data_IF_908695288462
#
_entry.id   IF_908695288462
#
_cell.length_a   1.000
_cell.length_b   1.000
_cell.length_c   1.000
_cell.angle_alpha   90.00
_cell.angle_beta   90.00
_cell.angle_gamma   90.00
#
_symmetry.space_group_name_H-M   'P 1'
#
loop_
_entity.id
_entity.type
_entity.pdbx_description
1 polymer ?
#
# COMPACT_ATOMS: atom_id res chain seq x y z
N UNK A 1 1.28 -13.39 -49.47
CA UNK A 1 0.85 -12.00 -49.59
C UNK A 1 0.36 -11.89 -47.99
N UNK A 2 0.96 -11.18 -47.52
CA UNK A 2 0.54 -10.93 -45.75
C UNK A 2 -0.60 -11.10 -45.10
N UNK A 3 -0.31 -12.41 -44.23
CA UNK A 3 -1.55 -12.60 -43.02
C UNK A 3 -1.78 -11.55 -42.49
N UNK A 4 -3.24 -10.97 -42.10
CA UNK A 4 -3.76 -9.91 -41.95
C UNK A 4 -3.22 -10.18 -40.17
N UNK A 5 -2.36 -9.73 -39.21
CA UNK A 5 -1.89 -9.44 -37.59
C UNK A 5 -3.03 -9.09 -37.07
N UNK A 6 -3.88 -9.64 -36.70
CA UNK A 6 -4.97 -9.27 -35.94
C UNK A 6 -3.89 -9.67 -34.66
N UNK A 7 -2.99 -8.08 -34.04
CA UNK A 7 -2.22 -7.76 -32.75
C UNK A 7 -4.09 -7.57 -31.91
N UNK A 8 -3.64 -8.18 -30.92
CA UNK A 8 -4.89 -8.16 -29.78
C UNK A 8 -4.55 -6.55 -29.04
N UNK A 9 -5.62 -6.06 -29.25
CA UNK A 9 -5.41 -4.50 -28.59
C UNK A 9 -6.58 -5.25 -27.58
N UNK A 10 -5.43 -5.34 -26.52
CA UNK A 10 -6.10 -5.08 -25.23
C UNK A 10 -6.95 -3.58 -24.77
N UNK A 11 -8.18 -3.73 -24.75
CA UNK A 11 -9.00 -2.44 -24.20
C UNK A 11 -8.45 -2.10 -22.93
N UNK A 12 -7.56 -0.93 -23.05
CA UNK A 12 -7.41 0.34 -22.04
C UNK A 12 -8.47 0.92 -21.60
N UNK A 13 -8.73 0.54 -20.62
CA UNK A 13 -10.39 1.54 -19.88
C UNK A 13 -9.82 2.35 -18.92
N UNK A 14 -9.80 4.26 -19.64
CA UNK A 14 -9.82 4.55 -18.98
C UNK A 14 -10.93 5.56 -18.88
N UNK A 15 -11.12 6.31 -18.02
CA UNK A 15 -12.27 7.37 -17.14
C UNK A 15 -11.98 8.24 -16.96
N UNK A 16 -12.70 9.00 -17.44
CA UNK A 16 -12.69 10.90 -16.94
C UNK A 16 -13.47 11.01 -15.80
N UNK A 17 -12.64 11.51 -14.72
CA UNK A 17 -13.46 12.12 -13.52
C UNK A 17 -13.19 13.42 -13.73
N UNK A 18 -14.28 14.18 -13.79
CA UNK A 18 -14.32 15.72 -14.15
C UNK A 18 -12.83 16.03 -14.25
N UNK A 19 -12.39 15.97 -15.29
CA UNK A 19 -10.64 15.96 -15.94
C UNK A 19 -9.79 15.41 -15.40
N UNK A 20 -9.80 14.33 -15.05
CA UNK A 20 -8.68 13.54 -14.04
C UNK A 20 -9.56 12.13 -14.92
N UNK A 21 -7.95 11.53 -15.67
CA UNK A 21 -8.00 10.71 -16.13
C UNK A 21 -7.24 9.51 -15.04
N UNK A 22 -8.30 8.24 -15.15
CA UNK A 22 -8.46 7.25 -14.23
C UNK A 22 -8.18 5.84 -14.64
N UNK A 23 -7.20 4.98 -14.37
CA UNK A 23 -7.20 4.10 -15.04
C UNK A 23 -7.79 2.55 -13.64
N UNK A 24 -8.74 1.80 -14.74
CA UNK A 24 -9.73 1.16 -13.59
C UNK A 24 -9.43 -0.07 -14.19
N UNK A 25 -8.70 -1.19 -13.14
CA UNK A 25 -8.21 -2.78 -13.74
C UNK A 25 -9.24 -3.81 -13.88
N UNK A 26 -10.43 -3.14 -14.20
CA UNK A 26 -11.12 -4.22 -14.55
C UNK A 26 -11.80 -3.76 -16.09
N UNK A 27 -12.84 -4.60 -16.53
CA UNK A 27 -13.40 -4.61 -17.74
C UNK A 27 -14.36 -3.38 -17.66
N UNK A 28 -15.04 -3.59 -16.75
CA UNK A 28 -16.61 -3.16 -16.42
C UNK A 28 -16.40 -1.88 -15.44
N UNK A 29 -17.49 -0.74 -15.59
CA UNK A 29 -17.40 0.08 -14.01
C UNK A 29 -18.71 0.24 -13.95
N UNK A 30 -19.38 0.17 -12.78
CA UNK A 30 -20.59 0.78 -12.52
C UNK A 30 -20.90 2.09 -12.56
N UNK A 31 -21.82 2.31 -12.73
CA UNK A 31 -22.23 4.23 -12.64
C UNK A 31 -22.31 4.66 -10.92
N UNK A 32 -22.42 3.97 -10.12
CA UNK A 32 -22.54 4.39 -8.50
C UNK A 32 -20.78 4.61 -8.55
N UNK A 33 -19.85 3.70 -9.01
CA UNK A 33 -18.55 3.88 -8.80
C UNK A 33 -18.14 5.07 -9.27
N UNK A 34 -18.48 5.52 -10.95
CA UNK A 34 -18.26 6.70 -10.86
C UNK A 34 -18.45 8.09 -10.00
N UNK A 35 -19.89 7.89 -9.93
CA UNK A 35 -20.43 8.59 -9.32
C UNK A 35 -19.62 9.28 -7.27
N UNK A 36 -19.18 7.64 -7.11
CA UNK A 36 -18.32 7.88 -5.79
C UNK A 36 -17.26 8.29 -5.94
N UNK A 37 -16.62 8.11 -7.15
CA UNK A 37 -14.89 8.64 -7.89
C UNK A 37 -14.93 10.43 -8.15
N UNK A 38 -16.29 11.15 -8.53
CA UNK A 38 -16.89 12.51 -8.52
C UNK A 38 -17.03 13.22 -7.31
N UNK A 39 -17.75 12.55 -6.32
CA UNK A 39 -17.73 13.26 -5.24
C UNK A 39 -16.21 12.71 -4.07
N UNK A 40 -15.46 12.01 -4.60
CA UNK A 40 -14.12 12.25 -3.46
C UNK A 40 -13.21 12.99 -4.25
N UNK A 41 -13.75 12.87 -5.41
CA UNK A 41 -12.18 14.12 -6.47
C UNK A 41 -12.79 14.88 -6.00
N UNK A 42 -14.26 15.36 -5.75
CA UNK A 42 -14.42 17.26 -5.10
C UNK A 42 -14.19 17.55 -3.78
N UNK A 43 -14.04 16.73 -2.99
CA UNK A 43 -13.75 16.44 -1.50
C UNK A 43 -11.88 16.27 -1.40
N UNK A 44 -10.97 15.97 -2.46
CA UNK A 44 -9.88 15.84 -2.58
C UNK A 44 -9.70 17.80 -3.18
N UNK A 45 -10.18 18.19 -4.10
CA UNK A 45 -9.86 19.10 -4.88
C UNK A 45 -10.26 20.34 -4.25
N UNK A 46 -11.04 20.65 -3.16
CA UNK A 46 -11.53 21.19 -1.99
C UNK A 46 -10.49 21.47 -0.52
N UNK A 47 -9.89 20.14 -0.61
CA UNK A 47 -8.91 19.74 0.45
C UNK A 47 -9.78 19.57 1.99
N UNK A 48 -10.98 19.27 1.58
CA UNK A 48 -11.83 18.70 2.87
C UNK A 48 -12.05 17.19 3.25
N UNK A 49 -12.45 17.56 4.28
CA UNK A 49 -13.35 16.29 4.34
C UNK A 49 -14.94 15.38 3.99
N UNK A 50 -14.98 14.58 3.50
CA UNK A 50 -15.99 13.59 3.07
C UNK A 50 -16.51 12.55 4.03
N UNK A 51 -17.63 12.11 4.23
CA UNK A 51 -18.39 11.08 4.39
C UNK A 51 -18.91 10.45 2.99
N UNK A 52 -18.47 9.18 2.64
CA UNK A 52 -18.95 8.88 1.37
C UNK A 52 -19.47 7.37 1.61
N UNK A 53 -20.92 7.12 1.37
CA UNK A 53 -21.64 5.53 1.76
C UNK A 53 -21.43 5.00 0.62
N UNK A 54 -20.64 3.55 0.26
CA UNK A 54 -21.22 2.32 -0.40
C UNK A 54 -21.57 1.49 -0.16
N UNK A 55 -22.61 0.64 -0.97
CA UNK A 55 -23.20 -0.15 -0.30
C UNK A 55 -21.90 -1.93 0.18
N UNK A 56 -22.02 -2.76 0.36
CA UNK A 56 -21.01 -3.67 0.43
C UNK A 56 -20.84 -4.96 -1.29
N UNK A 57 -19.13 -5.15 -1.38
CA UNK A 57 -19.41 -5.70 -2.96
C UNK A 57 -19.37 -5.05 -3.97
N UNK A 58 -19.24 -3.56 -3.76
CA UNK A 58 -19.65 -2.90 -5.32
C UNK A 58 -18.00 -2.22 -5.61
N UNK A 59 -17.52 -2.94 -5.32
CA UNK A 59 -15.66 -2.40 -5.25
C UNK A 59 -15.13 -1.17 -4.83
N UNK A 60 -16.19 -0.62 -3.87
CA UNK A 60 -15.59 0.63 -2.79
C UNK A 60 -13.72 0.82 -3.07
N UNK A 61 -13.10 -0.19 -2.88
CA UNK A 61 -11.88 -0.56 -2.87
C UNK A 61 -10.90 -0.02 -3.76
N UNK A 62 -11.85 -0.96 -4.69
CA UNK A 62 -10.51 -0.54 -6.59
C UNK A 62 -11.40 0.85 -6.62
N UNK A 63 -12.31 1.45 -6.53
CA UNK A 63 -12.90 2.73 -6.63
C UNK A 63 -11.82 3.98 -6.25
N UNK A 64 -11.84 3.79 -4.71
CA UNK A 64 -10.94 5.05 -4.17
C UNK A 64 -9.65 4.45 -4.73
N UNK A 65 -9.15 3.33 -4.58
CA UNK A 65 -7.29 3.54 -5.02
C UNK A 65 -6.94 4.12 -6.24
N UNK A 66 -8.16 3.47 -7.00
CA UNK A 66 -7.57 4.33 -8.91
C UNK A 66 -7.56 5.66 -8.65
N UNK A 67 -8.79 5.95 -8.34
CA UNK A 67 -8.83 7.75 -8.02
C UNK A 67 -7.70 8.08 -7.47
N UNK A 68 -7.54 8.03 -6.59
CA UNK A 68 -6.31 7.86 -5.49
C UNK A 68 -4.98 8.61 -6.30
N UNK A 69 -4.86 7.34 -6.91
CA UNK A 69 -3.39 6.74 -7.83
C UNK A 69 -3.58 7.49 -9.00
N UNK A 70 -4.35 8.08 -9.49
CA UNK A 70 -4.33 8.76 -10.39
C UNK A 70 -4.16 10.33 -10.17
N UNK A 71 -5.10 10.44 -8.73
CA UNK A 71 -4.87 12.30 -8.19
C UNK A 71 -3.62 12.64 -7.51
N UNK A 72 -2.76 11.25 -7.32
CA UNK A 72 -1.55 11.84 -6.86
C UNK A 72 -0.71 11.84 -7.72
N UNK A 73 -0.46 11.15 -8.97
CA UNK A 73 0.21 10.97 -10.15
C UNK A 73 0.48 12.34 -10.83
N UNK A 74 -1.33 12.57 -11.39
CA UNK A 74 -1.58 13.73 -11.93
C UNK A 74 -1.36 15.08 -11.09
N UNK A 75 -1.32 15.63 -9.41
CA UNK A 75 -1.24 16.62 -8.65
C UNK A 75 -0.73 16.09 -7.67
N UNK A 76 0.83 16.24 -8.12
CA UNK A 76 1.81 15.40 -6.78
C UNK A 76 2.36 17.05 -5.70
N UNK A 77 1.85 17.84 -6.26
CA UNK A 77 1.79 19.46 -5.21
C UNK A 77 0.88 19.31 -3.92
N UNK A 78 -0.46 18.38 -4.34
CA UNK A 78 -1.79 18.67 -3.63
C UNK A 78 -1.87 17.37 -2.66
N UNK A 79 -1.16 15.93 -2.96
CA UNK A 79 -1.38 15.12 -2.72
C UNK A 79 -0.48 13.99 -2.68
N UNK A 80 0.61 13.96 -1.82
CA UNK A 80 1.88 13.27 -1.65
C UNK A 80 1.78 11.53 -1.22
N UNK A 81 0.73 11.69 -0.33
CA UNK A 81 0.91 10.49 0.50
C UNK A 81 -1.01 9.84 0.90
N UNK A 82 -1.51 8.57 0.79
CA UNK A 82 -2.73 8.28 0.75
C UNK A 82 -2.18 6.51 2.54
N UNK A 83 -3.11 7.71 3.32
CA UNK A 83 -3.23 6.42 4.60
C UNK A 83 -4.35 5.92 4.44
N UNK A 84 -4.32 4.57 4.19
CA UNK A 84 -5.50 4.03 4.47
C UNK A 84 -5.97 2.94 5.39
N UNK A 85 -6.97 3.37 6.11
CA UNK A 85 -6.87 2.68 7.59
C UNK A 85 -7.96 1.57 7.77
N UNK A 86 -8.29 0.55 7.55
CA UNK A 86 -9.46 -0.85 7.24
C UNK A 86 -9.02 -1.47 9.06
N UNK A 87 -10.19 -2.17 9.40
CA UNK A 87 -10.97 -2.83 10.77
C UNK A 87 -10.13 -4.35 11.27
N UNK A 88 -9.21 -4.71 9.75
CA UNK A 88 -8.91 -5.98 10.19
C UNK A 88 -7.59 -6.64 9.32
N UNK A 89 -6.74 -7.62 9.36
CA UNK A 89 -5.56 -7.57 8.38
C UNK A 89 -6.17 -8.15 7.46
N UNK A 90 -6.89 -9.33 7.27
CA UNK A 90 -7.54 -9.86 5.67
C UNK A 90 -7.98 -8.73 5.00
N UNK A 91 -8.70 -7.40 5.45
CA UNK A 91 -8.84 -6.07 4.64
C UNK A 91 -7.77 -5.88 4.11
N UNK A 92 -6.70 -5.36 5.13
CA UNK A 92 -5.30 -5.02 4.70
C UNK A 92 -4.83 -5.59 3.70
N UNK A 93 -4.90 -6.81 3.68
CA UNK A 93 -4.03 -7.81 2.79
C UNK A 93 -5.04 -7.68 1.63
N UNK A 94 -6.27 -7.72 1.25
CA UNK A 94 -7.08 -7.84 0.56
C UNK A 94 -6.69 -5.87 -0.54
N UNK A 95 -6.79 -5.45 0.48
CA UNK A 95 -6.45 -3.92 -0.16
C UNK A 95 -5.33 -3.66 -1.15
N UNK A 96 -4.37 -4.56 0.02
CA UNK A 96 -2.73 -4.50 -1.12
C UNK A 96 -2.46 -5.36 -2.17
N UNK A 97 -3.20 -6.24 -2.28
CA UNK A 97 -3.94 -7.30 -3.71
C UNK A 97 -4.28 -6.21 -4.88
N UNK A 98 -5.33 -5.41 -4.26
CA UNK A 98 -6.17 -4.72 -5.15
C UNK A 98 -5.33 -3.38 -6.01
N UNK A 99 -4.70 -2.74 -4.72
CA UNK A 99 -3.27 -1.99 -5.36
C UNK A 99 -2.27 -2.63 -6.77
N UNK A 100 -1.88 -3.74 -6.12
CA UNK A 100 -0.84 -4.75 -6.85
C UNK A 100 -1.68 -5.10 -7.94
N UNK A 101 -3.08 -4.80 -8.47
CA UNK A 101 -3.03 -5.38 -9.68
C UNK A 101 -3.52 -4.06 -10.10
N UNK A 102 -3.86 -2.88 -9.71
CA UNK A 102 -3.65 -1.88 -10.75
C UNK A 102 -2.50 -0.99 -10.87
N UNK A 103 -1.56 -1.66 -10.31
CA UNK A 103 -0.24 -1.23 -10.62
C UNK A 103 0.37 -2.08 -12.08
N UNK A 104 0.18 -3.24 -11.56
CA UNK A 104 0.42 -4.34 -13.02
C UNK A 104 -0.33 -3.44 -14.43
N UNK A 105 -1.97 -3.56 -13.95
CA UNK A 105 -2.33 -2.24 -15.21
C UNK A 105 -2.05 -1.03 -15.66
N UNK A 106 -1.57 -0.27 -14.64
CA UNK A 106 -0.54 0.42 -15.37
C UNK A 106 0.49 0.30 -16.03
N UNK A 107 1.50 -0.46 -15.24
CA UNK A 107 2.63 -1.17 -16.67
C UNK A 107 1.98 -2.04 -17.85
N UNK A 108 1.08 -2.35 -17.88
CA UNK A 108 0.43 -2.80 -18.95
C UNK A 108 0.05 -2.00 -19.77
N UNK A 109 -0.67 -0.71 -19.45
CA UNK A 109 -0.93 0.32 -20.04
C UNK A 109 0.11 1.45 -20.48
N UNK A 110 1.15 2.04 -20.02
CA UNK A 110 1.59 2.80 -20.07
C UNK A 110 3.45 2.32 -20.25
N UNK A 111 3.62 0.96 -20.21
CA UNK A 111 4.61 0.12 -20.10
C UNK A 111 5.64 0.40 -18.90
N UNK A 112 5.50 0.88 -17.67
CA UNK A 112 5.71 0.81 -16.59
C UNK A 112 4.70 1.29 -15.56
N UNK A 113 5.13 0.53 -14.28
CA UNK A 113 4.30 1.02 -12.88
C UNK A 113 4.59 2.36 -12.34
N UNK A 114 3.32 2.46 -11.42
CA UNK A 114 3.45 3.96 -11.16
C UNK A 114 5.02 4.17 -10.13
N UNK A 115 5.98 5.58 -10.40
CA UNK A 115 6.69 5.01 -9.28
C UNK A 115 6.31 6.08 -7.97
N UNK A 116 5.75 4.79 -7.30
CA UNK A 116 5.12 4.71 -6.22
C UNK A 116 5.69 3.89 -5.13
N UNK A 117 5.67 3.85 -3.93
CA UNK A 117 5.65 3.52 -2.96
C UNK A 117 5.00 2.58 -2.20
N UNK A 118 4.23 1.65 -1.71
CA UNK A 118 3.37 1.34 -0.93
C UNK A 118 2.89 0.32 -0.43
N UNK A 119 3.26 0.06 1.06
CA UNK A 119 3.46 -0.53 2.19
C UNK A 119 2.17 -1.15 3.54
N UNK A 120 2.36 -2.12 3.26
CA UNK A 120 1.34 -2.56 4.09
C UNK A 120 2.07 -2.81 6.09
N UNK A 121 0.73 -2.22 6.55
CA UNK A 121 1.42 -2.07 8.36
C UNK A 121 0.87 -2.69 9.26
N UNK A 122 1.07 -3.68 9.90
CA UNK A 122 0.69 -4.47 11.63
C UNK A 122 1.18 -4.47 12.58
N UNK A 123 0.94 -5.26 13.11
CA UNK A 123 1.26 -5.33 15.08
C UNK A 123 2.94 -6.10 14.69
N UNK A 124 3.43 -6.31 15.31
CA UNK A 124 4.86 -6.92 15.36
C UNK A 124 4.44 -8.47 15.03
N UNK A 125 4.03 -8.58 15.84
CA UNK A 125 3.23 -10.33 16.18
C UNK A 125 3.73 -10.84 14.38
N UNK A 126 2.65 -10.15 13.64
CA UNK A 126 2.77 -10.09 12.23
C UNK A 126 3.67 -10.08 11.69
N UNK A 127 4.87 -9.42 11.73
CA UNK A 127 6.43 -8.46 10.94
C UNK A 127 7.51 -9.32 11.51
N UNK A 128 7.63 -9.80 12.86
CA UNK A 128 8.16 -10.09 13.21
C UNK A 128 8.90 -11.16 12.77
N UNK A 129 10.85 -11.22 12.13
CA UNK A 129 10.99 -12.56 12.10
C UNK A 129 12.28 -13.27 12.86
N UNK A 130 12.04 -12.79 14.00
CA UNK A 130 13.11 -13.62 15.29
C UNK A 130 12.61 -14.36 15.32
N UNK A 131 12.52 -15.78 15.30
CA UNK A 131 11.68 -16.88 15.89
C UNK A 131 11.57 -17.21 17.38
N UNK A 132 12.89 -16.40 18.33
CA UNK A 132 12.96 -16.82 19.37
C UNK A 132 11.48 -16.09 19.92
N UNK A 133 11.03 -14.33 19.37
CA UNK A 133 9.93 -13.46 19.90
C UNK A 133 8.85 -13.91 19.10
N UNK A 134 8.97 -14.43 17.85
CA UNK A 134 7.59 -14.44 16.64
C UNK A 134 6.63 -15.82 17.30
N UNK A 135 7.39 -16.62 17.25
CA UNK A 135 6.93 -18.37 18.62
C UNK A 135 5.80 -17.86 19.61
N UNK A 136 6.17 -16.49 20.41
CA UNK A 136 5.04 -16.53 21.31
C UNK A 136 4.12 -16.21 21.16
N UNK A 137 3.65 -16.18 19.86
CA UNK A 137 2.18 -15.46 19.07
C UNK A 137 1.32 -14.29 20.02
N UNK A 138 1.31 -14.54 21.03
CA UNK A 138 0.60 -13.76 21.97
C UNK A 138 0.98 -11.73 21.68
N UNK A 139 0.40 -10.81 21.50
CA UNK A 139 1.13 -9.15 20.91
C UNK A 139 1.58 -9.03 22.29
N UNK A 140 0.90 -8.69 23.05
CA UNK A 140 2.14 -8.49 24.48
C UNK A 140 2.94 -8.80 24.46
N UNK A 141 3.34 -9.80 24.66
CA UNK A 141 4.47 -10.84 25.11
C UNK A 141 5.49 -10.67 23.57
N UNK A 142 5.11 -10.68 22.43
CA UNK A 142 6.15 -10.12 21.28
C UNK A 142 6.75 -8.74 21.56
N UNK A 143 5.67 -7.97 21.91
CA UNK A 143 6.39 -6.78 22.43
C UNK A 143 7.06 -6.39 23.10
N UNK A 144 7.04 -6.89 24.35
CA UNK A 144 8.20 -7.17 25.70
C UNK A 144 9.67 -7.34 25.12
N UNK A 145 8.99 -9.15 24.36
CA UNK A 145 10.35 -9.63 23.75
C UNK A 145 10.97 -9.08 22.84
N UNK A 146 10.67 -7.97 22.08
CA UNK A 146 11.17 -7.12 21.24
C UNK A 146 11.87 -6.06 22.13
N UNK A 147 11.07 -5.27 22.89
CA UNK A 147 11.97 -4.82 23.76
C UNK A 147 13.03 -4.90 24.79
N UNK A 148 12.81 -5.82 25.19
CA UNK A 148 13.98 -6.80 25.72
C UNK A 148 15.48 -6.38 25.16
N UNK A 149 15.36 -6.82 23.30
CA UNK A 149 16.22 -7.09 22.57
C UNK A 149 16.93 -5.83 21.93
N UNK A 150 15.61 -4.61 21.77
CA UNK A 150 15.88 -3.70 21.10
C UNK A 150 16.01 -2.44 21.85
N UNK A 151 15.59 -2.29 23.05
CA UNK A 151 15.46 -1.07 23.56
C UNK A 151 16.77 -0.11 24.28
N UNK A 152 16.62 1.04 23.68
CA UNK A 152 18.27 2.24 23.95
C UNK A 152 18.81 1.29 24.93
N UNK A 153 18.00 1.34 26.87
CA UNK A 153 19.28 1.19 27.53
C UNK A 153 19.61 -0.15 27.80
N UNK A 154 18.84 -1.31 26.83
CA UNK A 154 18.94 -2.39 26.72
C UNK A 154 20.74 -2.70 25.82
N UNK A 155 20.39 -1.48 25.02
CA UNK A 155 22.05 -1.27 23.75
C UNK A 155 22.87 -0.73 24.48
N UNK A 156 22.60 0.43 25.20
CA UNK A 156 23.81 0.79 26.11
C UNK A 156 24.25 -0.22 26.96
N UNK A 157 23.27 -1.06 27.91
CA UNK A 157 24.25 -1.82 28.85
C UNK A 157 25.09 -2.78 27.88
N UNK A 158 24.66 -3.20 27.05
CA UNK A 158 25.59 -4.30 25.96
C UNK A 158 26.75 -3.73 25.66
N UNK A 159 26.75 -1.98 25.38
CA UNK A 159 28.10 -1.70 25.21
C UNK A 159 28.94 -1.96 26.28
N UNK A 160 28.80 -2.28 27.67
CA UNK A 160 29.16 -2.83 28.46
C UNK A 160 29.88 -3.92 28.77
N UNK A 161 28.68 -4.64 28.75
CA UNK A 161 28.32 -6.21 28.59
C UNK A 161 28.22 -6.83 27.26
N UNK A 162 28.79 -7.26 26.48
CA UNK A 162 28.40 -7.89 24.98
C UNK A 162 27.98 -9.38 24.68
N UNK A 163 28.14 -10.01 26.02
CA UNK A 163 27.22 -11.25 26.03
C UNK A 163 25.95 -11.09 26.36
N UNK A 164 25.28 -10.13 26.68
CA UNK A 164 23.85 -9.98 26.60
C UNK A 164 23.10 -10.07 25.49
N UNK A 165 21.82 -10.53 25.21
CA UNK A 165 21.12 -10.70 23.76
C UNK A 165 20.88 -9.74 23.09
N UNK A 166 20.78 -9.96 22.12
CA UNK A 166 20.67 -8.75 21.44
C UNK A 166 19.50 -9.58 20.17
N UNK A 167 18.64 -8.69 19.26
CA UNK A 167 17.92 -9.11 17.58
C UNK A 167 19.44 -7.87 16.66
N UNK A 168 19.56 -9.40 15.82
CA UNK A 168 20.58 -8.98 14.90
C UNK A 168 19.90 -8.38 13.65
N UNK A 169 18.76 -8.61 13.34
CA UNK A 169 17.97 -8.10 12.54
C UNK A 169 17.99 -6.58 12.61
N UNK A 170 17.59 -6.47 13.92
CA UNK A 170 17.48 -4.68 14.66
C UNK A 170 19.05 -3.83 14.19
N UNK A 171 19.99 -4.52 15.18
CA UNK A 171 21.23 -4.17 14.73
C UNK A 171 21.61 -3.58 13.21
N UNK A 172 21.47 -4.89 12.25
CA UNK A 172 21.23 -4.95 11.04
C UNK A 172 20.84 -3.92 10.50
N UNK A 173 19.76 -3.87 10.63
CA UNK A 173 19.17 -2.49 10.26
C UNK A 173 19.44 -1.12 10.45
N UNK A 174 19.82 -0.91 11.95
CA UNK A 174 20.40 0.38 12.12
C UNK A 174 21.66 0.81 11.57
N UNK A 175 22.60 -0.26 11.42
CA UNK A 175 23.92 -0.10 10.68
C UNK A 175 23.46 0.40 9.41
N UNK A 176 22.65 -0.31 8.65
CA UNK A 176 22.41 0.73 7.48
C UNK A 176 21.41 1.66 7.67
N UNK A 177 22.15 2.81 7.84
CA UNK A 177 21.28 4.40 8.12
C UNK A 177 20.74 4.83 6.90
N UNK A 178 21.19 4.29 5.79
CA UNK A 178 20.38 5.15 4.49
C UNK A 178 19.53 3.51 3.67
N UNK A 179 18.68 3.88 3.98
CA UNK A 179 17.79 2.23 3.18
C UNK A 179 17.20 2.73 2.50
N UNK A 180 16.67 2.75 0.64
CA UNK A 180 15.78 3.25 0.17
C UNK A 180 14.74 1.95 0.00
N UNK A 181 13.74 2.16 -0.08
CA UNK A 181 12.85 1.25 -0.72
C UNK A 181 12.35 1.23 -2.10
N UNK A 182 12.71 0.18 -3.06
CA UNK A 182 12.27 1.08 -4.55
C UNK A 182 10.68 0.57 -4.46
N UNK A 183 10.47 1.98 -5.64
CA UNK A 183 9.22 1.56 -5.80
C UNK A 183 8.04 0.48 -5.96
N UNK A 184 6.93 0.12 -5.33
CA UNK A 184 6.68 -1.30 -5.36
C UNK A 184 5.38 -0.98 -4.57
N UNK A 185 4.76 -2.58 -4.18
CA UNK A 185 3.63 -3.09 -3.21
C UNK A 185 4.08 -3.97 -2.69
N UNK A 186 3.95 -3.41 -1.18
CA UNK A 186 4.54 -4.54 -0.14
C UNK A 186 3.28 -5.02 0.98
N UNK A 187 3.33 -6.24 0.86
CA UNK A 187 2.40 -6.97 1.74
C UNK A 187 2.89 -7.25 3.30
N UNK A 188 2.18 -7.54 3.90
CA UNK A 188 2.27 -7.77 5.50
C UNK A 188 3.54 -9.35 5.17
#
# INVERSE_FOLDING_TARGET
MKQVSFFLLEIIFKIDIDGLEVYFPYDYIYPEQILYMGELKKALDAKGHCLLEMPSGTGKTVSLLSLVVAYILRFPDHLDKLVYCSRTIPEIEKCVEELRNLFKYYEQCDGKPPSLFAVALSARKNLCINESVSSLRQGSLVDGACQKLTASFMRAKRRLRPDLPCCAFFEKLDEQKDFNYPDGVYNL
#
